data_IF_194437739068
#
_entry.id   IF_194437739068
#
_cell.length_a   1.000
_cell.length_b   1.000
_cell.length_c   1.000
_cell.angle_alpha   90.00
_cell.angle_beta   90.00
_cell.angle_gamma   90.00
#
_symmetry.space_group_name_H-M   'P 1'
#
loop_
_entity.id
_entity.type
_entity.pdbx_description
1 polymer ?
#
# COMPACT_ATOMS: atom_id res chain seq x y z
N UNK A 1 -4.91 4.40 -15.50
CA UNK A 1 -6.52 4.98 -16.03
C UNK A 1 -6.06 6.44 -14.98
N UNK A 2 -5.51 6.83 -14.19
CA UNK A 2 -5.07 8.09 -13.25
C UNK A 2 -4.44 9.23 -14.42
N UNK A 3 -3.14 8.47 -14.83
CA UNK A 3 -2.48 9.14 -15.87
C UNK A 3 -3.07 10.02 -16.75
N UNK A 4 -4.04 9.59 -17.03
CA UNK A 4 -5.14 9.80 -18.48
C UNK A 4 -6.24 10.79 -18.17
N UNK A 5 -6.37 10.50 -16.65
CA UNK A 5 -8.04 10.98 -16.90
C UNK A 5 -7.53 12.25 -15.54
N UNK A 6 -7.06 12.79 -15.05
CA UNK A 6 -6.74 14.04 -14.23
C UNK A 6 -6.82 13.78 -12.72
N UNK A 7 -6.53 14.57 -12.12
CA UNK A 7 -7.20 14.95 -10.46
C UNK A 7 -8.87 15.48 -10.64
N UNK A 8 -9.32 15.31 -9.91
CA UNK A 8 -10.46 16.19 -9.34
C UNK A 8 -11.66 15.59 -10.24
N UNK A 9 -11.45 14.59 -11.31
CA UNK A 9 -12.22 13.79 -11.46
C UNK A 9 -13.19 12.44 -11.32
N UNK A 10 -13.97 11.75 -11.82
CA UNK A 10 -14.55 10.50 -11.42
C UNK A 10 -13.85 9.44 -11.70
N UNK A 11 -12.95 9.49 -13.03
CA UNK A 11 -12.51 8.35 -13.66
C UNK A 11 -11.44 7.50 -12.70
N UNK A 12 -10.60 7.92 -12.20
CA UNK A 12 -9.63 7.65 -11.10
C UNK A 12 -10.73 6.38 -9.78
N UNK A 13 -12.02 7.08 -9.82
CA UNK A 13 -12.93 6.22 -8.73
C UNK A 13 -13.34 5.05 -9.34
N UNK A 14 -13.80 5.36 -10.63
CA UNK A 14 -14.33 4.47 -11.52
C UNK A 14 -13.02 2.76 -11.53
N UNK A 15 -11.72 3.22 -11.86
CA UNK A 15 -11.01 2.77 -12.38
C UNK A 15 -10.19 1.67 -10.97
N UNK A 16 -10.65 2.45 -9.77
CA UNK A 16 -10.12 1.96 -8.56
C UNK A 16 -11.47 0.77 -7.82
N UNK A 17 -12.41 1.20 -8.03
CA UNK A 17 -13.52 0.27 -7.80
C UNK A 17 -13.22 -1.11 -9.53
N UNK A 18 -13.58 -0.63 -9.90
CA UNK A 18 -13.37 -1.86 -11.27
C UNK A 18 -11.50 -2.66 -10.27
N UNK A 19 -10.37 -2.13 -10.46
CA UNK A 19 -9.11 -2.65 -9.85
C UNK A 19 -9.53 -3.62 -8.72
N UNK A 20 -9.88 -3.03 -7.66
CA UNK A 20 -11.03 -3.74 -6.45
C UNK A 20 -11.70 -5.16 -6.89
N UNK A 21 -12.46 -4.67 -7.94
CA UNK A 21 -13.10 -5.93 -8.38
C UNK A 21 -12.33 -7.31 -9.08
N UNK A 22 -11.30 -6.73 -9.55
CA UNK A 22 -10.66 -7.41 -10.43
C UNK A 22 -9.80 -8.16 -9.35
N UNK A 23 -8.89 -7.31 -8.70
CA UNK A 23 -7.91 -7.90 -8.09
C UNK A 23 -8.78 -9.27 -6.90
N UNK A 24 -9.78 -9.00 -6.36
CA UNK A 24 -10.94 -9.68 -5.32
C UNK A 24 -10.70 -11.45 -6.34
N UNK A 25 -10.91 -10.86 -7.63
CA UNK A 25 -11.05 -11.82 -8.88
C UNK A 25 -9.67 -12.93 -9.01
N UNK A 26 -8.64 -12.34 -9.07
CA UNK A 26 -7.45 -12.50 -9.58
C UNK A 26 -6.69 -13.46 -8.15
N UNK A 27 -7.24 -13.08 -6.52
CA UNK A 27 -6.48 -13.93 -5.75
C UNK A 27 -8.01 -14.78 -4.98
N UNK A 28 -8.78 -14.51 -5.63
CA UNK A 28 -9.79 -15.77 -4.88
C UNK A 28 -9.79 -17.24 -5.60
N UNK A 29 -8.68 -17.05 -6.81
CA UNK A 29 -8.30 -18.55 -7.37
C UNK A 29 -6.85 -19.05 -7.06
N UNK A 30 -6.50 -20.32 -6.73
CA UNK A 30 -5.40 -20.66 -6.00
C UNK A 30 -4.08 -20.78 -7.06
N UNK A 31 -3.09 -19.88 -7.01
CA UNK A 31 -2.27 -18.90 -7.40
C UNK A 31 -0.74 -20.05 -7.74
N UNK A 32 -1.02 -21.02 -8.64
CA UNK A 32 -0.05 -22.06 -8.99
C UNK A 32 0.52 -22.15 -10.21
N UNK A 33 0.06 -20.96 -11.50
CA UNK A 33 0.86 -20.67 -12.93
C UNK A 33 2.16 -20.17 -12.59
N UNK A 34 2.61 -20.51 -13.79
CA UNK A 34 4.00 -19.84 -14.01
C UNK A 34 4.28 -18.39 -13.89
N UNK A 35 3.13 -17.89 -14.15
CA UNK A 35 2.67 -16.11 -14.28
C UNK A 35 2.11 -15.76 -12.41
N UNK A 36 1.70 -16.30 -11.82
CA UNK A 36 1.46 -16.09 -10.34
C UNK A 36 2.15 -15.40 -9.53
N UNK A 37 3.30 -15.26 -9.78
CA UNK A 37 4.43 -15.22 -8.84
C UNK A 37 4.15 -13.57 -9.22
N UNK A 38 3.75 -12.72 -10.67
CA UNK A 38 3.63 -11.23 -10.60
C UNK A 38 2.35 -10.90 -10.38
N UNK A 39 1.71 -11.33 -9.42
CA UNK A 39 0.50 -10.55 -8.94
C UNK A 39 0.37 -9.83 -7.88
N UNK A 40 1.09 -9.91 -6.88
CA UNK A 40 1.64 -8.99 -5.50
C UNK A 40 2.40 -7.66 -6.31
N UNK A 41 3.03 -8.16 -7.15
CA UNK A 41 3.89 -6.47 -7.88
C UNK A 41 2.83 -6.03 -8.71
N UNK A 42 1.93 -6.25 -9.51
CA UNK A 42 1.25 -5.60 -10.06
C UNK A 42 0.38 -4.92 -9.06
N UNK A 43 0.25 -5.82 -8.41
CA UNK A 43 -0.96 -5.25 -7.04
C UNK A 43 -0.94 -3.59 -6.69
N UNK A 44 1.31 -3.92 -6.42
CA UNK A 44 1.71 -3.06 -5.84
C UNK A 44 1.79 -2.19 -6.45
N UNK A 45 2.00 -1.85 -8.13
CA UNK A 45 2.48 -0.78 -8.98
C UNK A 45 1.07 -0.52 -9.30
N UNK A 46 -0.20 -0.52 -9.24
CA UNK A 46 -1.09 -0.32 -9.74
C UNK A 46 -2.09 0.59 -8.45
N UNK A 47 -1.76 0.34 -7.05
CA UNK A 47 -1.68 1.25 -6.10
C UNK A 47 -0.73 2.23 -5.78
N UNK A 48 1.08 2.17 -6.00
CA UNK A 48 1.94 3.43 -5.63
C UNK A 48 1.91 4.08 -6.91
N UNK A 49 1.21 3.50 -7.93
CA UNK A 49 1.38 4.59 -8.89
C UNK A 49 0.07 5.29 -9.37
N UNK A 50 -0.73 4.94 -8.68
CA UNK A 50 -2.21 6.01 -8.51
C UNK A 50 -2.39 6.59 -7.46
N UNK A 51 -1.40 6.46 -6.61
CA UNK A 51 -1.16 7.64 -5.14
C UNK A 51 -0.53 8.84 -5.94
N UNK A 52 1.18 7.87 -6.56
CA UNK A 52 1.66 9.27 -6.80
C UNK A 52 1.32 9.98 -8.30
N UNK A 53 1.04 9.23 -9.44
CA UNK A 53 -0.11 10.10 -9.98
C UNK A 53 -1.10 10.82 -9.58
N UNK A 54 -1.52 10.95 -8.56
CA UNK A 54 -2.54 11.96 -8.33
C UNK A 54 -2.58 12.96 -7.61
N UNK A 55 -1.01 12.53 -6.55
CA UNK A 55 -0.53 13.18 -5.93
C UNK A 55 0.35 14.11 -6.69
N UNK A 56 0.73 13.99 -8.54
CA UNK A 56 1.71 14.53 -9.26
C UNK A 56 1.07 15.57 -9.75
N UNK A 57 -0.14 15.13 -9.95
CA UNK A 57 -0.95 15.89 -10.20
C UNK A 57 -2.36 17.14 -10.26
N UNK A 58 -2.14 17.01 -8.60
CA UNK A 58 -2.60 17.68 -7.76
C UNK A 58 -1.99 19.10 -7.67
N UNK A 59 -0.59 19.24 -8.11
CA UNK A 59 0.04 20.54 -8.66
C UNK A 59 0.15 21.24 -7.28
N UNK A 60 0.43 20.39 -6.70
CA UNK A 60 0.30 21.53 -5.17
C UNK A 60 1.86 21.10 -4.48
N UNK A 61 2.68 22.11 -3.77
CA UNK A 61 3.62 21.64 -3.25
C UNK A 61 3.45 20.66 -1.94
N UNK A 62 4.13 19.60 -1.53
CA UNK A 62 3.95 18.57 -0.54
C UNK A 62 2.97 17.79 -0.72
N UNK A 63 2.16 17.89 -1.62
CA UNK A 63 1.22 16.50 -2.53
C UNK A 63 1.84 15.20 -2.57
N UNK A 64 3.13 15.39 -3.40
CA UNK A 64 3.77 14.45 -4.02
C UNK A 64 4.97 14.06 -2.51
N UNK A 65 5.58 14.41 -1.78
CA UNK A 65 5.94 14.23 -0.54
C UNK A 65 5.43 13.28 0.49
N UNK A 66 3.90 13.56 0.61
CA UNK A 66 2.90 13.11 1.50
C UNK A 66 2.30 11.66 0.96
N UNK A 67 2.07 11.54 -0.25
CA UNK A 67 2.33 10.56 -0.95
C UNK A 67 3.23 9.50 -1.22
N UNK A 68 4.30 10.15 -1.09
CA UNK A 68 5.54 9.56 -0.86
C UNK A 68 5.46 8.55 0.54
N UNK A 69 5.30 9.20 1.85
CA UNK A 69 5.15 8.72 2.99
C UNK A 69 4.62 7.92 2.68
N UNK A 70 3.37 7.99 2.12
CA UNK A 70 2.19 6.74 2.17
C UNK A 70 2.67 5.47 1.69
N UNK A 71 3.47 5.64 0.43
CA UNK A 71 4.29 4.51 -0.34
C UNK A 71 5.25 3.89 0.59
N UNK A 72 5.92 4.34 1.27
CA UNK A 72 6.79 4.19 1.95
C UNK A 72 6.40 3.56 3.54
N UNK A 73 4.95 4.24 3.88
CA UNK A 73 4.59 3.31 5.22
C UNK A 73 3.93 2.13 4.72
N UNK A 74 3.62 2.22 3.62
CA UNK A 74 3.04 0.16 3.05
C UNK A 74 3.90 -0.35 2.48
N UNK A 75 5.16 -0.03 2.03
CA UNK A 75 6.25 -0.43 1.17
C UNK A 75 6.77 -1.29 2.63
N UNK A 76 7.13 -0.54 3.66
CA UNK A 76 7.54 -0.74 4.96
C UNK A 76 6.81 -2.14 5.48
N UNK A 77 5.17 -2.00 5.89
CA UNK A 77 4.51 -3.55 6.15
C UNK A 77 4.47 -4.41 5.14
N UNK A 78 4.93 -4.26 3.71
CA UNK A 78 5.35 -5.61 2.96
C UNK A 78 6.48 -5.80 3.29
N UNK A 79 7.51 -4.98 3.41
CA UNK A 79 8.90 -5.69 3.95
C UNK A 79 8.74 -6.50 5.16
N UNK A 80 7.89 -5.84 6.02
CA UNK A 80 7.88 -7.01 7.58
C UNK A 80 7.45 -8.22 7.29
N UNK A 81 6.23 -7.84 6.60
CA UNK A 81 5.04 -9.08 6.02
C UNK A 81 6.31 -10.07 5.38
N UNK A 82 7.20 -9.80 4.34
CA UNK A 82 8.24 -10.57 3.97
C UNK A 82 9.37 -11.50 5.08
N UNK A 83 10.03 -10.12 5.78
CA UNK A 83 10.72 -10.79 7.10
C UNK A 83 10.55 -11.65 7.84
N UNK A 84 8.83 -11.38 8.41
CA UNK A 84 7.52 -12.60 9.17
C UNK A 84 8.31 -14.12 8.17
N UNK A 85 7.48 -13.79 7.19
CA UNK A 85 7.45 -15.31 6.65
C UNK A 85 8.99 -15.78 6.33
N UNK A 86 10.09 -15.28 6.47
CA UNK A 86 11.52 -15.60 6.38
C UNK A 86 11.46 -16.20 7.70
N UNK A 87 11.46 -15.48 8.46
CA UNK A 87 11.72 -15.65 9.64
C UNK A 87 10.80 -17.09 10.96
N UNK A 88 10.26 -17.44 9.36
CA UNK A 88 8.82 -19.00 9.85
C UNK A 88 7.81 -18.32 11.22
N UNK A 89 7.57 -16.98 11.12
CA UNK A 89 6.81 -16.40 11.92
C UNK A 89 5.42 -16.18 11.63
N UNK A 90 4.92 -16.56 10.19
CA UNK A 90 4.03 -16.28 9.42
C UNK A 90 3.66 -15.22 9.10
N UNK A 91 2.47 -14.62 8.51
CA UNK A 91 1.26 -13.61 8.03
C UNK A 91 1.84 -12.62 9.47
N UNK A 92 1.09 -11.05 8.63
CA UNK A 92 1.02 -10.03 9.84
C UNK A 92 -0.83 -10.59 10.46
N UNK A 93 -1.27 -10.24 11.80
CA UNK A 93 -2.24 -10.44 11.40
C UNK A 93 -3.68 -9.71 10.90
N UNK A 94 -4.47 -10.81 10.53
CA UNK A 94 -5.45 -9.91 9.60
C UNK A 94 -6.27 -8.82 9.88
N UNK A 95 -6.06 -8.57 10.94
CA UNK A 95 -6.86 -7.30 11.61
C UNK A 95 -6.13 -6.04 11.38
N UNK A 96 -4.64 -6.26 11.13
CA UNK A 96 -3.48 -5.08 10.33
C UNK A 96 -4.07 -4.75 9.66
N UNK A 97 -4.49 -5.74 8.35
CA UNK A 97 -4.71 -5.42 6.85
C UNK A 97 -5.68 -4.72 6.89
N UNK A 98 -6.81 -5.10 7.72
CA UNK A 98 -8.03 -4.33 7.43
C UNK A 98 -8.19 -2.96 8.07
N UNK A 99 -7.66 -2.93 9.63
CA UNK A 99 -7.33 -1.55 9.72
C UNK A 99 -6.48 -0.84 8.79
N UNK A 100 -5.46 -0.89 8.00
CA UNK A 100 -5.26 -0.16 6.86
C UNK A 100 -5.96 -0.12 5.71
N UNK A 101 -6.92 -0.83 5.37
CA UNK A 101 -7.80 -0.58 4.43
C UNK A 101 -7.61 -1.56 3.22
N UNK A 102 -5.97 -2.36 3.22
CA UNK A 102 -5.63 -3.25 2.05
C UNK A 102 -5.46 -1.91 1.40
N UNK A 103 -4.70 -2.97 0.22
CA UNK A 103 -4.77 -1.81 -1.16
C UNK A 103 -6.04 -1.14 -2.28
N UNK A 104 -6.77 -2.54 -2.04
CA UNK A 104 -8.14 -1.82 -2.69
C UNK A 104 -8.73 -0.78 -2.23
N UNK A 105 -9.02 -1.27 -0.91
CA UNK A 105 -9.96 0.28 0.30
C UNK A 105 -8.68 1.70 0.24
N UNK A 106 -7.19 1.40 -0.10
CA UNK A 106 -6.55 2.51 0.15
C UNK A 106 -6.81 3.12 -1.12
N UNK A 107 -6.61 2.56 -2.44
CA UNK A 107 -6.27 2.91 -3.41
C UNK A 107 -7.96 3.86 -3.63
N UNK A 108 -9.15 3.28 -3.38
CA UNK A 108 -10.12 3.37 -3.25
C UNK A 108 -10.41 4.76 -2.87
N UNK A 109 -9.83 4.96 -1.70
CA UNK A 109 -9.81 5.77 -0.36
C UNK A 109 -9.30 6.93 -1.04
N UNK A 110 -8.04 7.30 -1.41
CA UNK A 110 -7.37 8.04 -1.63
C UNK A 110 -7.62 8.92 -3.50
N UNK A 111 -8.59 7.44 -4.58
CA UNK A 111 -9.02 8.29 -5.24
C UNK A 111 -10.73 8.94 -5.12
N UNK A 112 -11.28 8.63 -4.38
CA UNK A 112 -12.50 9.27 -3.61
C UNK A 112 -12.06 10.70 -3.49
N UNK A 113 -10.93 10.52 -2.28
CA UNK A 113 -10.42 12.30 -1.59
C UNK A 113 -9.81 13.18 -2.76
N UNK A 114 -9.07 12.70 -3.82
CA UNK A 114 -8.95 13.40 -5.05
C UNK A 114 -10.09 14.15 -5.92
N UNK A 115 -11.04 13.13 -5.84
CA UNK A 115 -11.95 13.51 -6.84
C UNK A 115 -13.50 14.77 -5.67
N UNK A 116 -13.25 14.31 -4.38
CA UNK A 116 -14.21 15.34 -3.74
C UNK A 116 -13.41 16.43 -3.16
N UNK A 117 -11.53 16.64 -2.82
CA UNK A 117 -10.83 17.98 -2.03
C UNK A 117 -10.49 18.25 -3.28
N UNK A 118 -10.21 19.82 -2.48
CA UNK A 118 -9.22 20.92 -3.45
C UNK A 118 -7.53 19.89 -3.49
N UNK A 119 -6.65 20.85 -4.22
CA UNK A 119 -5.50 20.46 -4.45
C UNK A 119 -4.74 20.76 -2.43
N UNK A 120 -5.09 21.59 -1.69
CA UNK A 120 -4.78 21.58 -0.39
C UNK A 120 -4.80 20.66 0.35
N UNK A 121 -6.27 20.37 0.43
CA UNK A 121 -7.16 19.46 1.43
C UNK A 121 -6.45 17.98 1.05
N UNK A 122 -6.68 18.06 -0.11
CA UNK A 122 -5.63 16.32 -0.93
C UNK A 122 -4.77 16.01 -0.21
N UNK A 123 -3.81 16.63 -0.54
CA UNK A 123 -2.57 17.12 0.54
C UNK A 123 -2.66 16.67 1.82
N UNK A 124 -3.30 16.93 2.49
CA UNK A 124 -3.27 17.25 4.41
C UNK A 124 -4.12 15.57 4.32
N UNK A 125 -5.26 15.42 3.53
CA UNK A 125 -5.44 14.10 3.75
C UNK A 125 -4.39 12.82 3.13
N UNK A 126 -3.49 13.15 2.59
CA UNK A 126 -2.92 12.50 2.38
C UNK A 126 -1.60 12.25 3.61
N UNK A 127 -1.22 13.66 3.92
CA UNK A 127 -0.20 13.28 4.68
C UNK A 127 -0.75 12.49 6.48
N UNK A 128 -2.03 12.62 6.57
CA UNK A 128 -3.08 12.51 7.72
C UNK A 128 -2.75 10.87 7.28
N UNK A 129 -3.28 9.96 6.41
CA UNK A 129 -3.23 8.85 6.02
C UNK A 129 -2.18 8.42 6.10
N UNK A 130 -0.92 8.46 5.60
CA UNK A 130 0.20 8.45 5.51
C UNK A 130 0.58 8.22 7.55
N UNK A 131 0.68 9.44 8.21
CA UNK A 131 0.56 9.19 9.33
C UNK A 131 0.17 8.01 9.97
N UNK A 132 -1.47 7.86 10.20
CA UNK A 132 -1.56 6.97 10.21
C UNK A 132 -1.79 5.56 10.04
N UNK A 133 -1.41 5.16 8.73
CA UNK A 133 -1.23 4.35 8.22
C UNK A 133 0.62 3.48 8.65
N UNK A 134 1.42 4.89 8.87
CA UNK A 134 2.80 4.63 9.44
C UNK A 134 2.56 4.21 10.79
N UNK A 135 1.87 4.93 11.84
CA UNK A 135 1.56 4.73 13.12
C UNK A 135 1.24 3.13 13.33
N UNK A 136 0.07 2.61 12.68
CA UNK A 136 -0.41 1.36 12.74
C UNK A 136 0.55 0.06 12.43
N UNK A 137 1.18 0.35 11.32
CA UNK A 137 1.97 -0.42 10.90
C UNK A 137 3.65 -0.39 12.13
N UNK A 138 3.71 0.32 12.23
CA UNK A 138 5.45 1.03 13.26
C UNK A 138 4.77 0.12 14.40
N UNK A 139 3.81 0.09 15.35
CA UNK A 139 3.34 0.16 16.49
C UNK A 139 3.10 -1.46 16.39
N UNK A 140 2.61 -1.92 15.85
CA UNK A 140 2.34 -3.91 15.73
C UNK A 140 3.48 -4.28 15.06
N UNK A 141 4.61 -3.61 14.47
CA UNK A 141 5.74 -4.27 14.13
C UNK A 141 6.54 -4.66 15.07
N UNK A 142 6.65 -3.66 15.99
CA UNK A 142 7.76 -3.14 16.96
C UNK A 142 7.21 -3.89 18.06
N UNK A 143 5.64 -3.73 18.65
CA UNK A 143 5.46 -5.00 19.48
C UNK A 143 5.72 -6.30 19.14
N UNK A 144 5.26 -6.65 18.12
CA UNK A 144 5.69 -8.01 17.48
C UNK A 144 7.46 -8.91 17.48
N UNK A 145 8.15 -7.60 17.04
CA UNK A 145 9.63 -7.69 16.89
C UNK A 145 10.36 -7.89 18.43
N UNK A 146 9.70 -6.89 19.45
CA UNK A 146 10.19 -6.93 20.78
C UNK A 146 9.29 -8.14 21.19
N UNK A 147 8.08 -8.79 21.10
CA UNK A 147 7.57 -9.69 22.00
C UNK A 147 7.69 -11.13 21.64
N UNK A 148 8.22 -11.51 20.17
CA UNK A 148 8.32 -12.64 19.58
C UNK A 148 9.62 -13.28 20.01
N UNK A 149 10.35 -12.55 20.63
CA UNK A 149 12.22 -13.37 20.71
C UNK A 149 12.70 -13.19 19.29
N UNK A 150 12.28 -13.25 18.53
CA UNK A 150 12.63 -13.60 17.18
C UNK A 150 14.60 -13.57 16.98
N UNK A 151 14.14 -14.93 16.19
CA UNK A 151 15.96 -15.12 16.06
C UNK A 151 16.03 -13.55 14.70
N UNK A 152 16.54 -12.80 14.44
CA UNK A 152 17.65 -11.96 13.92
C UNK A 152 18.28 -12.79 12.66
N UNK A 153 17.71 -13.28 12.13
CA UNK A 153 18.52 -14.46 11.33
C UNK A 153 19.66 -13.44 10.64
N UNK A 154 20.97 -12.93 10.72
CA UNK A 154 21.69 -12.11 9.91
C UNK A 154 22.46 -13.32 9.13
N UNK A 155 21.43 -13.94 7.90
CA UNK A 155 21.89 -14.10 6.73
C UNK A 155 22.57 -13.23 6.19
N UNK A 156 23.71 -12.93 6.49
CA UNK A 156 24.51 -11.63 5.97
C UNK A 156 25.58 -12.50 5.35
N UNK A 157 25.91 -13.26 4.29
CA UNK A 157 26.37 -13.69 3.48
C UNK A 157 27.86 -14.46 4.19
N UNK A 158 27.40 -15.76 3.61
CA UNK A 158 28.55 -16.77 3.81
C UNK A 158 28.55 -17.08 2.56
N UNK A 159 29.41 -16.79 1.82
CA UNK A 159 29.01 -17.39 0.31
C UNK A 159 30.12 -18.58 0.38
N UNK A 160 29.80 -19.45 -0.63
CA UNK A 160 30.37 -20.96 -0.93
C UNK A 160 31.36 -20.77 -1.79
#
# INVERSE_FOLDING_TARGET
MAALTGFGGPWPVVAALAYGLTSGLAVARPLKGALDWLVPPFLRAAEYGTVLVLAARADVNGALPAAFGLVAAVAYHHYDTVYRIRGNAGAPPAWLVRSIGGHEGRTLLVTVLAALLTASQFKVALTVLAVAVALVVLVESIRFWVSAGAPAVHDEGEPA
#
